data_IF_800622621710
#
_entry.id   IF_800622621710
#
_cell.length_a   1.000
_cell.length_b   1.000
_cell.length_c   1.000
_cell.angle_alpha   90.00
_cell.angle_beta   90.00
_cell.angle_gamma   90.00
#
_symmetry.space_group_name_H-M   'P 1'
#
loop_
_entity.id
_entity.type
_entity.pdbx_description
1 polymer ?
#
# COMPACT_ATOMS: atom_id res chain seq x y z
N UNK A 1 -39.04 3.83 40.41
CA UNK A 1 -38.13 4.92 40.68
C UNK A 1 -36.96 4.93 39.64
N UNK A 2 -37.26 6.27 39.18
CA UNK A 2 -36.23 6.75 37.73
C UNK A 2 -35.21 6.59 38.15
N UNK A 3 -33.68 6.15 36.97
CA UNK A 3 -32.71 6.61 37.24
C UNK A 3 -32.43 7.49 37.40
N UNK A 4 -31.33 7.66 37.99
CA UNK A 4 -30.31 8.90 38.40
C UNK A 4 -29.63 9.53 37.58
N UNK A 5 -29.55 11.00 36.95
CA UNK A 5 -28.49 11.36 35.94
C UNK A 5 -27.36 10.49 35.69
N UNK A 6 -26.53 10.40 37.42
CA UNK A 6 -25.81 10.13 37.40
C UNK A 6 -25.47 7.79 37.09
N UNK A 7 -26.50 7.30 37.25
CA UNK A 7 -26.73 5.88 36.51
C UNK A 7 -26.91 6.00 35.13
N UNK A 8 -27.61 7.02 34.89
CA UNK A 8 -28.12 7.30 33.15
C UNK A 8 -26.33 7.67 32.55
N UNK A 9 -25.48 8.37 33.06
CA UNK A 9 -24.21 8.48 32.27
C UNK A 9 -23.17 7.52 32.50
N UNK A 10 -23.25 6.82 33.89
CA UNK A 10 -22.46 5.38 33.49
C UNK A 10 -23.30 4.29 32.62
N UNK A 11 -24.02 4.24 32.46
CA UNK A 11 -24.77 3.46 31.71
C UNK A 11 -24.48 3.62 29.98
N UNK A 12 -24.46 4.63 30.04
CA UNK A 12 -23.97 5.32 28.39
C UNK A 12 -22.55 4.83 28.00
N UNK A 13 -22.13 5.49 29.32
CA UNK A 13 -20.10 5.32 28.93
C UNK A 13 -19.88 4.20 28.75
N UNK A 14 -20.55 3.10 29.51
CA UNK A 14 -20.00 1.21 29.51
C UNK A 14 -20.82 0.95 27.47
N UNK A 15 -21.48 1.56 27.17
CA UNK A 15 -22.27 1.40 26.17
C UNK A 15 -21.08 1.83 25.19
N UNK A 16 -20.56 2.80 25.37
CA UNK A 16 -19.42 3.57 24.29
C UNK A 16 -18.20 2.68 24.21
N UNK A 17 -17.65 2.14 26.05
CA UNK A 17 -16.60 1.49 25.77
C UNK A 17 -16.59 0.43 25.44
N UNK A 18 -17.86 -0.33 25.37
CA UNK A 18 -17.90 -1.82 24.62
C UNK A 18 -18.23 -1.27 23.28
N UNK A 19 -18.45 -0.70 22.58
CA UNK A 19 -18.74 -0.37 20.90
C UNK A 19 -17.19 0.09 20.86
N UNK A 20 -16.44 0.56 21.29
CA UNK A 20 -14.84 1.16 20.68
C UNK A 20 -14.33 -0.36 20.95
N UNK A 21 -14.42 -1.27 21.96
CA UNK A 21 -13.88 -2.68 21.88
C UNK A 21 -13.93 -3.36 20.62
N UNK A 22 -15.33 -3.19 20.33
CA UNK A 22 -15.74 -4.33 19.26
C UNK A 22 -14.93 -3.63 18.27
N UNK A 23 -15.51 -2.05 18.09
CA UNK A 23 -14.95 -1.37 16.54
C UNK A 23 -13.24 -2.15 16.66
N UNK A 24 -12.46 -1.83 17.79
CA UNK A 24 -10.88 -2.14 17.74
C UNK A 24 -10.48 -3.43 17.22
N UNK A 25 -11.43 -4.33 17.52
CA UNK A 25 -11.68 -6.12 17.40
C UNK A 25 -11.55 -6.26 16.04
N UNK A 26 -12.46 -5.48 15.48
CA UNK A 26 -12.76 -5.58 14.04
C UNK A 26 -11.74 -5.10 13.49
N UNK A 27 -11.20 -4.14 13.39
CA UNK A 27 -10.09 -3.34 12.91
C UNK A 27 -8.80 -4.06 12.64
N UNK A 28 -8.50 -4.40 13.67
CA UNK A 28 -7.40 -5.37 14.21
C UNK A 28 -7.97 -6.95 13.19
N UNK A 29 -9.08 -7.48 13.39
CA UNK A 29 -9.37 -8.69 12.32
C UNK A 29 -9.14 -8.56 10.87
N UNK A 30 -9.82 -7.13 10.38
CA UNK A 30 -9.67 -6.40 9.04
C UNK A 30 -8.27 -6.17 8.95
N UNK A 31 -7.40 -5.83 9.54
CA UNK A 31 -5.90 -5.60 8.91
C UNK A 31 -5.35 -7.07 9.06
N UNK A 32 -5.59 -7.40 9.56
CA UNK A 32 -4.93 -9.24 9.81
C UNK A 32 -5.36 -10.01 8.29
N UNK A 33 -6.81 -10.33 7.93
CA UNK A 33 -7.01 -10.23 6.94
C UNK A 33 -6.63 -9.75 5.81
N UNK A 34 -6.52 -8.24 5.78
CA UNK A 34 -5.84 -7.75 4.62
C UNK A 34 -4.21 -8.48 4.44
N UNK A 35 -3.75 -8.60 5.45
CA UNK A 35 -2.03 -8.35 5.01
C UNK A 35 -1.46 -9.80 4.85
N UNK A 36 -2.76 -10.84 5.19
CA UNK A 36 -2.92 -12.34 4.90
C UNK A 36 -3.13 -12.74 3.59
N UNK A 37 -3.80 -11.74 3.16
CA UNK A 37 -4.31 -12.03 1.20
C UNK A 37 -2.49 -11.18 0.83
N UNK A 38 -2.60 -9.89 0.85
CA UNK A 38 -1.33 -9.33 0.20
C UNK A 38 -0.32 -10.10 -0.10
N UNK A 39 0.62 -10.24 -0.71
CA UNK A 39 1.98 -11.04 -1.13
C UNK A 39 3.19 -9.69 -0.14
N UNK A 40 3.61 -9.95 0.15
CA UNK A 40 4.78 -9.27 1.25
C UNK A 40 5.48 -8.10 0.15
N UNK A 41 5.09 -6.65 0.98
CA UNK A 41 5.60 -5.73 0.07
C UNK A 41 7.19 -5.85 -0.17
N UNK A 42 7.22 -5.78 -1.64
CA UNK A 42 8.67 -5.80 -1.84
C UNK A 42 8.81 -4.26 -1.70
N UNK A 43 10.78 -3.92 -1.00
CA UNK A 43 11.27 -2.87 -1.51
C UNK A 43 11.01 -2.32 -2.77
N UNK A 44 11.14 -1.24 -2.93
CA UNK A 44 10.68 -0.37 -4.28
C UNK A 44 12.39 -0.55 -4.90
N UNK A 45 12.66 -1.00 -6.30
CA UNK A 45 14.06 -1.32 -6.55
C UNK A 45 14.35 0.48 -6.93
N UNK A 46 13.55 1.25 -7.17
CA UNK A 46 13.62 2.58 -7.81
C UNK A 46 14.10 2.34 -9.28
N UNK A 47 15.50 2.07 -9.41
CA UNK A 47 16.33 1.55 -10.97
C UNK A 47 16.28 0.32 -10.96
N UNK A 48 15.96 -0.26 -12.13
CA UNK A 48 16.41 -1.66 -12.48
C UNK A 48 16.58 -2.10 -14.18
N UNK A 49 17.32 -2.71 -14.87
CA UNK A 49 17.64 -3.10 -16.10
C UNK A 49 16.64 -4.00 -16.55
N UNK A 50 15.87 -3.75 -17.61
CA UNK A 50 15.29 -5.26 -18.16
C UNK A 50 15.63 -5.07 -19.70
N UNK A 51 15.69 -6.36 -20.16
CA UNK A 51 16.09 -6.76 -21.56
C UNK A 51 15.13 -6.05 -22.42
N UNK A 52 15.86 -5.48 -23.63
CA UNK A 52 15.24 -4.65 -24.48
C UNK A 52 15.71 -5.30 -25.75
N UNK A 53 15.02 -5.54 -26.77
CA UNK A 53 14.62 -6.31 -27.89
C UNK A 53 14.65 -4.96 -28.86
N UNK A 54 14.91 -4.28 -29.57
CA UNK A 54 14.89 -3.27 -30.82
C UNK A 54 15.45 -3.74 -32.32
N UNK A 55 14.92 -4.14 -32.92
CA UNK A 55 14.76 -4.99 -34.51
C UNK A 55 15.81 -6.07 -33.81
N UNK A 56 17.25 -5.96 -34.59
CA UNK A 56 17.98 -7.32 -34.20
C UNK A 56 18.94 -6.94 -33.13
N UNK A 57 19.01 -5.65 -32.40
CA UNK A 57 19.69 -5.34 -31.02
C UNK A 57 19.37 -5.79 -29.71
N UNK A 58 19.72 -6.62 -28.90
CA UNK A 58 19.92 -7.02 -27.97
C UNK A 58 20.12 -6.35 -27.06
N UNK A 59 19.77 -5.57 -26.16
CA UNK A 59 20.18 -4.59 -25.24
C UNK A 59 19.48 -4.38 -23.58
N UNK A 60 20.38 -3.83 -22.81
CA UNK A 60 19.64 -3.69 -21.61
C UNK A 60 19.27 -2.42 -21.44
N UNK A 61 17.79 -1.83 -21.21
CA UNK A 61 16.76 -0.57 -21.08
C UNK A 61 16.83 -0.44 -18.87
N UNK A 62 17.45 0.68 -19.27
CA UNK A 62 17.29 1.23 -17.17
C UNK A 62 16.24 1.73 -17.47
N UNK A 63 15.06 1.07 -16.41
CA UNK A 63 13.91 1.48 -15.97
C UNK A 63 14.30 2.13 -14.61
N UNK A 64 13.60 3.18 -14.72
CA UNK A 64 14.03 4.22 -13.48
C UNK A 64 12.47 4.54 -13.26
N UNK A 65 11.67 3.99 -11.96
CA UNK A 65 10.43 4.43 -11.30
C UNK A 65 10.14 5.93 -11.38
N UNK A 66 11.08 6.74 -10.87
CA UNK A 66 11.10 7.59 -10.65
C UNK A 66 11.09 9.04 -11.63
N UNK A 67 11.48 8.64 -12.80
CA UNK A 67 11.70 9.61 -14.07
C UNK A 67 10.74 9.13 -15.16
N UNK A 68 9.96 10.51 -15.58
CA UNK A 68 8.39 10.38 -16.27
C UNK A 68 8.88 10.66 -18.20
N UNK A 69 10.23 10.51 -18.22
CA UNK A 69 10.61 10.32 -19.60
C UNK A 69 11.78 9.29 -20.00
N UNK A 70 11.38 8.94 -20.86
CA UNK A 70 12.13 7.84 -21.72
C UNK A 70 13.47 8.67 -22.19
N UNK A 71 14.64 8.35 -21.85
CA UNK A 71 15.86 8.38 -23.02
C UNK A 71 16.50 7.33 -24.24
N UNK A 72 17.19 7.80 -24.54
CA UNK A 72 17.46 6.81 -25.65
C UNK A 72 18.75 7.59 -26.12
N UNK A 73 19.90 6.92 -25.70
CA UNK A 73 21.43 7.26 -25.97
C UNK A 73 21.58 8.02 -27.75
N UNK A 74 22.03 8.75 -27.90
CA UNK A 74 22.77 9.21 -28.89
C UNK A 74 23.14 8.32 -29.75
N UNK A 75 24.17 7.39 -29.44
CA UNK A 75 24.70 6.54 -30.00
C UNK A 75 24.35 5.38 -30.71
N UNK A 76 23.30 4.93 -30.08
CA UNK A 76 22.14 3.93 -29.99
C UNK A 76 21.05 4.83 -31.50
N UNK A 77 20.22 5.76 -30.97
CA UNK A 77 19.42 6.35 -31.91
C UNK A 77 20.36 6.85 -33.39
N UNK A 78 21.45 6.86 -33.26
CA UNK A 78 22.19 6.98 -34.41
C UNK A 78 22.24 6.07 -35.52
N UNK A 79 21.98 4.59 -34.53
CA UNK A 79 22.08 3.08 -35.24
C UNK A 79 20.88 3.17 -36.35
N UNK A 80 19.68 3.90 -36.05
CA UNK A 80 18.45 3.98 -36.86
C UNK A 80 18.81 4.93 -38.15
#
# INVERSE_FOLDING_TARGET
MGMTLEEAYEEFMGELEEQYEEDEILAAECSHCLRSKFPPKQKDPGTFTVPYCFGNVKERALCDLGSSINLMPLSFAKKW
#
